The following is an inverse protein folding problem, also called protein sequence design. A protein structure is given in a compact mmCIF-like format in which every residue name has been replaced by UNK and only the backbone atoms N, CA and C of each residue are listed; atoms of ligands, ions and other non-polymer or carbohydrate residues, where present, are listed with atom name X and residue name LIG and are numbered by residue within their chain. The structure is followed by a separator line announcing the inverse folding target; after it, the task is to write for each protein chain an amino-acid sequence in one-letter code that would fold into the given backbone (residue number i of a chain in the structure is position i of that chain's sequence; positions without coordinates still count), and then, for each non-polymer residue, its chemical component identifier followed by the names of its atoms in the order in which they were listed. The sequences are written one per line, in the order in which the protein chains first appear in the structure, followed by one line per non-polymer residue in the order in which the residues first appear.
data_IF_806236711961
#
_entry.id   IF_806236711961
#
_cell.length_a   1.000
_cell.length_b   1.000
_cell.length_c   1.000
_cell.angle_alpha   90.00
_cell.angle_beta   90.00
_cell.angle_gamma   90.00
#
_symmetry.space_group_name_H-M   'P 1'
#
loop_
_entity.id
_entity.type
_entity.pdbx_description
1 polymer ?
#
# COMPACT_ATOMS: atom_id res chain seq x y z
N UNK A 1 -5.77 17.26 3.79
CA UNK A 1 -4.33 16.88 3.71
C UNK A 1 -4.21 15.39 3.38
N UNK A 2 -2.99 14.89 3.37
CA UNK A 2 -2.75 13.48 3.06
C UNK A 2 -2.92 12.63 4.31
N UNK A 3 -3.17 11.34 4.11
CA UNK A 3 -3.34 10.42 5.24
C UNK A 3 -2.53 9.16 5.03
N UNK A 4 -1.60 8.90 5.95
CA UNK A 4 -0.76 7.72 5.87
C UNK A 4 -0.84 6.90 7.15
N UNK A 5 -0.21 5.73 7.15
CA UNK A 5 -0.23 4.86 8.32
C UNK A 5 0.88 3.83 8.24
N UNK A 6 1.65 3.68 9.32
CA UNK A 6 2.74 2.72 9.35
C UNK A 6 2.21 1.31 9.58
N UNK A 7 2.61 0.38 8.72
CA UNK A 7 2.16 -1.00 8.83
C UNK A 7 3.36 -1.95 8.78
N UNK A 8 3.48 -2.78 9.81
CA UNK A 8 4.58 -3.74 9.88
C UNK A 8 4.28 -4.96 9.03
N UNK A 9 5.20 -5.30 8.13
CA UNK A 9 5.03 -6.45 7.26
C UNK A 9 5.60 -7.71 7.91
N UNK A 10 4.71 -8.57 8.39
CA UNK A 10 5.13 -9.81 9.04
C UNK A 10 5.41 -10.89 7.99
N UNK A 11 6.32 -10.59 7.08
CA UNK A 11 6.67 -11.54 6.03
C UNK A 11 5.45 -11.87 5.17
N UNK A 12 4.53 -10.93 5.08
CA UNK A 12 3.33 -11.12 4.28
C UNK A 12 2.57 -9.80 4.12
N UNK A 13 2.80 -9.13 2.99
CA UNK A 13 2.13 -7.86 2.73
C UNK A 13 0.62 -8.05 2.70
N UNK A 14 0.18 -9.29 2.82
CA UNK A 14 -1.25 -9.59 2.80
C UNK A 14 -1.53 -10.91 2.10
N UNK A 15 -2.76 -11.08 1.62
CA UNK A 15 -3.14 -12.31 0.93
C UNK A 15 -2.45 -12.39 -0.43
N UNK A 16 -1.26 -13.00 -0.45
CA UNK A 16 -0.51 -13.13 -1.69
C UNK A 16 -0.25 -11.77 -2.31
N UNK A 17 -0.42 -11.69 -3.63
CA UNK A 17 -0.20 -10.43 -4.33
C UNK A 17 -1.53 -9.77 -4.68
N UNK A 18 -2.62 -10.34 -4.18
CA UNK A 18 -3.95 -9.81 -4.45
C UNK A 18 -4.03 -8.35 -4.00
N UNK A 19 -3.61 -8.08 -2.79
CA UNK A 19 -3.64 -6.70 -2.23
C UNK A 19 -3.06 -5.68 -3.20
N UNK A 20 -1.85 -5.92 -3.66
CA UNK A 20 -1.19 -5.01 -4.60
C UNK A 20 -2.02 -4.86 -5.87
N UNK A 21 -2.48 -5.99 -6.40
CA UNK A 21 -3.29 -5.98 -7.61
C UNK A 21 -4.64 -5.31 -7.35
N UNK A 22 -5.23 -5.62 -6.21
CA UNK A 22 -6.53 -5.04 -5.85
C UNK A 22 -6.41 -3.52 -5.71
N UNK A 23 -5.29 -3.07 -5.17
CA UNK A 23 -5.07 -1.64 -4.99
C UNK A 23 -5.36 -0.89 -6.29
N UNK A 24 -4.83 -1.40 -7.40
CA UNK A 24 -5.04 -0.78 -8.70
C UNK A 24 -6.54 -0.61 -8.97
N UNK A 25 -7.31 -1.61 -8.59
CA UNK A 25 -8.76 -1.56 -8.81
C UNK A 25 -9.41 -0.60 -7.83
N UNK A 26 -8.88 -0.54 -6.62
CA UNK A 26 -9.42 0.35 -5.60
C UNK A 26 -9.19 1.81 -5.98
N UNK A 27 -7.98 2.11 -6.47
CA UNK A 27 -7.64 3.46 -6.88
C UNK A 27 -8.64 3.97 -7.91
N UNK A 28 -9.21 3.06 -8.68
CA UNK A 28 -10.19 3.43 -9.70
C UNK A 28 -11.58 3.56 -9.10
N UNK A 29 -11.86 2.72 -8.10
CA UNK A 29 -13.16 2.76 -7.44
C UNK A 29 -13.24 3.92 -6.45
N UNK A 30 -12.13 4.20 -5.79
CA UNK A 30 -12.08 5.29 -4.82
C UNK A 30 -11.44 6.53 -5.44
N UNK A 31 -11.69 7.68 -4.83
CA UNK A 31 -11.13 8.94 -5.33
C UNK A 31 -9.96 9.38 -4.45
N UNK A 32 -8.75 8.99 -4.85
CA UNK A 32 -7.56 9.36 -4.09
C UNK A 32 -6.34 8.60 -4.63
N UNK A 33 -5.16 9.15 -4.37
CA UNK A 33 -3.92 8.52 -4.82
C UNK A 33 -3.24 7.79 -3.67
N UNK A 34 -2.94 6.51 -3.89
CA UNK A 34 -2.29 5.71 -2.86
C UNK A 34 -0.81 5.52 -3.19
N UNK A 35 0.05 5.69 -2.19
CA UNK A 35 1.48 5.53 -2.39
C UNK A 35 2.10 4.74 -1.24
N UNK A 36 3.00 3.81 -1.57
CA UNK A 36 3.66 2.99 -0.56
C UNK A 36 5.11 3.40 -0.41
N UNK A 37 5.65 3.22 0.79
CA UNK A 37 7.04 3.58 1.06
C UNK A 37 7.64 2.63 2.09
N UNK A 38 8.87 2.18 1.83
CA UNK A 38 9.53 1.27 2.76
C UNK A 38 10.40 2.06 3.75
N UNK A 39 10.65 1.45 4.90
CA UNK A 39 11.46 2.10 5.92
C UNK A 39 12.78 2.59 5.34
N UNK A 40 13.25 1.90 4.30
CA UNK A 40 14.51 2.27 3.66
C UNK A 40 14.38 3.62 2.95
N UNK A 41 13.14 4.10 2.83
CA UNK A 41 12.88 5.38 2.18
C UNK A 41 12.58 5.17 0.70
N UNK A 42 12.36 3.93 0.30
CA UNK A 42 12.06 3.61 -1.08
C UNK A 42 10.57 3.80 -1.37
N UNK A 43 10.26 4.73 -2.26
CA UNK A 43 8.87 4.99 -2.61
C UNK A 43 8.35 3.93 -3.57
N UNK A 44 7.55 3.01 -3.05
CA UNK A 44 6.99 1.94 -3.87
C UNK A 44 5.65 2.37 -4.47
N UNK A 45 5.70 3.38 -5.34
CA UNK A 45 4.49 3.88 -5.99
C UNK A 45 3.58 2.72 -6.37
N UNK A 46 2.36 2.73 -5.83
CA UNK A 46 1.40 1.66 -6.13
C UNK A 46 1.05 1.67 -7.61
N UNK A 47 1.50 2.69 -8.32
CA UNK A 47 1.23 2.81 -9.76
C UNK A 47 2.43 2.36 -10.57
N UNK A 48 3.25 1.48 -9.98
CA UNK A 48 4.42 0.97 -10.66
C UNK A 48 4.67 -0.49 -10.29
N UNK A 49 4.75 -1.35 -11.30
CA UNK A 49 4.99 -2.77 -11.08
C UNK A 49 6.36 -2.98 -10.44
N UNK A 50 7.32 -2.17 -10.84
CA UNK A 50 8.68 -2.28 -10.30
C UNK A 50 8.69 -2.05 -8.79
N UNK A 51 7.83 -1.13 -8.34
CA UNK A 51 7.75 -0.81 -6.92
C UNK A 51 7.20 -2.01 -6.14
N UNK A 52 6.18 -2.65 -6.70
CA UNK A 52 5.58 -3.81 -6.05
C UNK A 52 6.62 -4.90 -5.82
N UNK A 53 7.52 -5.07 -6.79
CA UNK A 53 8.56 -6.09 -6.68
C UNK A 53 9.51 -5.76 -5.54
N UNK A 54 9.78 -4.46 -5.36
CA UNK A 54 10.68 -4.03 -4.29
C UNK A 54 10.06 -4.29 -2.93
N UNK A 55 8.74 -4.09 -2.83
CA UNK A 55 8.04 -4.30 -1.57
C UNK A 55 8.13 -5.76 -1.14
N UNK A 56 8.14 -6.66 -2.12
CA UNK A 56 8.23 -8.08 -1.85
C UNK A 56 9.44 -8.38 -0.97
N UNK A 57 10.51 -7.63 -1.17
CA UNK A 57 11.73 -7.82 -0.39
C UNK A 57 11.59 -7.21 1.00
N UNK A 58 10.47 -6.51 1.21
CA UNK A 58 10.22 -5.88 2.51
C UNK A 58 9.63 -6.89 3.49
N UNK A 59 9.99 -8.16 3.31
CA UNK A 59 9.48 -9.21 4.19
C UNK A 59 10.09 -9.08 5.58
N UNK A 60 9.34 -8.45 6.49
CA UNK A 60 9.83 -8.27 7.85
C UNK A 60 10.24 -6.82 8.10
N UNK A 61 10.01 -5.98 7.10
CA UNK A 61 10.36 -4.56 7.22
C UNK A 61 9.11 -3.71 7.40
N UNK A 62 9.30 -2.46 7.83
CA UNK A 62 8.19 -1.56 8.05
C UNK A 62 8.01 -0.63 6.85
N UNK A 63 6.76 -0.32 6.53
CA UNK A 63 6.46 0.56 5.40
C UNK A 63 5.49 1.66 5.82
N UNK A 64 5.39 2.71 5.01
CA UNK A 64 4.49 3.81 5.31
C UNK A 64 3.54 4.05 4.14
N UNK A 65 2.31 3.57 4.27
CA UNK A 65 1.31 3.75 3.22
C UNK A 65 0.68 5.13 3.29
N UNK A 66 0.71 5.86 2.18
CA UNK A 66 0.13 7.19 2.13
C UNK A 66 -0.99 7.27 1.11
N UNK A 67 -2.08 7.95 1.47
CA UNK A 67 -3.22 8.07 0.56
C UNK A 67 -3.74 9.50 0.58
N UNK A 68 -3.95 10.07 -0.61
CA UNK A 68 -4.46 11.43 -0.72
C UNK A 68 -5.72 11.46 -1.56
N UNK A 69 -6.76 12.11 -1.03
CA UNK A 69 -8.03 12.20 -1.75
C UNK A 69 -9.21 12.07 -0.79
N UNK A 70 -10.37 12.48 -1.21
CA UNK A 70 -11.61 12.43 -0.38
C UNK A 70 -11.79 11.06 0.27
N UNK A 71 -11.59 10.00 -0.51
CA UNK A 71 -11.74 8.64 0.00
C UNK A 71 -10.39 8.10 0.46
N UNK A 72 -9.37 8.96 0.45
CA UNK A 72 -8.04 8.55 0.88
C UNK A 72 -8.11 7.59 2.06
N UNK A 73 -9.09 7.82 2.94
CA UNK A 73 -9.26 6.97 4.11
C UNK A 73 -9.64 5.55 3.68
N UNK A 74 -10.64 5.44 2.81
CA UNK A 74 -11.09 4.15 2.33
C UNK A 74 -9.93 3.38 1.69
N UNK A 75 -9.25 4.02 0.76
CA UNK A 75 -8.12 3.40 0.08
C UNK A 75 -7.11 2.89 1.09
N UNK A 76 -6.72 3.77 2.02
CA UNK A 76 -5.75 3.41 3.04
C UNK A 76 -6.30 2.31 3.94
N UNK A 77 -7.56 2.46 4.34
CA UNK A 77 -8.21 1.47 5.21
C UNK A 77 -8.29 0.12 4.51
N UNK A 78 -8.64 0.15 3.22
CA UNK A 78 -8.76 -1.07 2.44
C UNK A 78 -7.42 -1.79 2.37
N UNK A 79 -6.36 -1.02 2.13
CA UNK A 79 -5.02 -1.60 2.04
C UNK A 79 -4.59 -2.15 3.40
N UNK A 80 -4.85 -1.38 4.45
CA UNK A 80 -4.48 -1.81 5.80
C UNK A 80 -5.25 -3.06 6.19
N UNK A 81 -6.54 -3.10 5.84
CA UNK A 81 -7.37 -4.26 6.16
C UNK A 81 -6.85 -5.51 5.45
N UNK A 82 -6.35 -5.32 4.23
CA UNK A 82 -5.82 -6.44 3.46
C UNK A 82 -4.48 -6.89 4.02
N UNK A 83 -3.66 -5.93 4.43
CA UNK A 83 -2.35 -6.24 4.99
C UNK A 83 -2.51 -6.94 6.34
N UNK A 84 -3.57 -6.59 7.06
CA UNK A 84 -3.81 -7.20 8.37
C UNK A 84 -4.51 -8.54 8.21
N UNK A 85 -4.84 -8.90 6.97
CA UNK A 85 -5.51 -10.16 6.71
C UNK A 85 -6.98 -10.09 7.12
#
# INVERSE_FOLDING_TARGET
MTVKQTVEITNKLGMHARPAMKLFELMQGFDAEVLLRNDEGTEAEANSVIALLMLDSAKGRQIEVEATGPQEEEALAAVIALFNS
#
